data_IF_069687057481
#
_entry.id   IF_069687057481
#
_cell.length_a   1.000
_cell.length_b   1.000
_cell.length_c   1.000
_cell.angle_alpha   90.00
_cell.angle_beta   90.00
_cell.angle_gamma   90.00
#
_symmetry.space_group_name_H-M   'P 1'
#
loop_
_entity.id
_entity.type
_entity.pdbx_description
1 polymer ?
#
# COMPACT_ATOMS: atom_id res chain seq x y z
N UNK A 1 -3.32 16.66 52.50
CA UNK A 1 -3.34 17.23 51.13
C UNK A 1 -3.19 16.05 50.64
N UNK A 2 -4.19 14.94 50.72
CA UNK A 2 -3.83 13.83 49.63
C UNK A 2 -5.28 13.13 48.92
N UNK A 3 -5.68 14.06 48.44
CA UNK A 3 -7.01 13.87 47.20
C UNK A 3 -6.47 14.28 46.00
N UNK A 4 -5.92 14.40 45.95
CA UNK A 4 -5.76 14.91 44.56
C UNK A 4 -4.82 13.86 43.72
N UNK A 5 -3.89 12.68 43.94
CA UNK A 5 -3.33 11.83 43.48
C UNK A 5 -4.28 10.60 43.15
N UNK A 6 -5.52 10.26 43.33
CA UNK A 6 -6.33 9.18 42.96
C UNK A 6 -6.57 9.74 41.41
N UNK A 7 -7.25 10.99 41.37
CA UNK A 7 -7.86 11.73 40.05
C UNK A 7 -6.56 11.90 39.07
N UNK A 8 -5.79 11.69 39.41
CA UNK A 8 -4.80 11.89 38.44
C UNK A 8 -4.28 10.41 37.97
N UNK A 9 -4.44 9.30 39.03
CA UNK A 9 -4.00 8.18 38.29
C UNK A 9 -5.62 7.61 37.88
N UNK A 10 -7.06 7.90 38.12
CA UNK A 10 -8.14 7.34 37.53
C UNK A 10 -7.90 8.25 35.68
N UNK A 11 -7.30 9.22 35.80
CA UNK A 11 -7.63 9.98 34.13
C UNK A 11 -6.08 9.31 33.61
N UNK A 12 -5.15 9.06 33.82
CA UNK A 12 -3.91 8.30 33.64
C UNK A 12 -4.09 6.94 33.14
N UNK A 13 -5.29 6.32 33.96
CA UNK A 13 -5.62 4.78 33.24
C UNK A 13 -6.68 5.23 32.12
N UNK A 14 -7.27 5.95 32.10
CA UNK A 14 -8.65 6.71 31.51
C UNK A 14 -7.71 6.79 29.92
N UNK A 15 -6.84 7.27 30.24
CA UNK A 15 -6.12 7.59 28.78
C UNK A 15 -5.76 6.43 27.62
N UNK A 16 -6.04 5.01 28.45
CA UNK A 16 -6.07 4.11 28.18
C UNK A 16 -7.23 3.01 27.21
N UNK A 17 -7.58 3.89 27.08
CA UNK A 17 -9.19 4.02 26.36
C UNK A 17 -9.01 5.16 24.88
N UNK A 18 -7.41 5.14 24.22
CA UNK A 18 -7.84 5.60 23.09
C UNK A 18 -8.26 4.65 22.29
N UNK A 19 -9.84 5.78 21.74
CA UNK A 19 -10.07 4.95 20.85
C UNK A 19 -9.89 5.35 19.60
N UNK A 20 -9.01 4.75 19.08
CA UNK A 20 -8.14 4.90 18.21
C UNK A 20 -9.48 5.77 17.08
N UNK A 21 -9.30 6.99 16.80
CA UNK A 21 -9.93 8.28 15.64
C UNK A 21 -9.13 7.60 13.80
N UNK A 22 -10.25 7.49 13.12
CA UNK A 22 -9.15 7.56 12.13
C UNK A 22 -8.17 8.72 12.14
N UNK A 23 -6.97 8.99 11.39
CA UNK A 23 -6.40 10.14 11.10
C UNK A 23 -7.43 11.15 10.30
N UNK A 24 -7.32 12.66 11.07
CA UNK A 24 -8.26 13.63 10.23
C UNK A 24 -7.46 13.60 8.49
N UNK A 25 -6.86 13.21 8.08
CA UNK A 25 -6.08 14.22 6.84
C UNK A 25 -5.57 12.57 5.92
N UNK A 26 -6.09 10.63 6.54
CA UNK A 26 -5.90 9.74 6.32
C UNK A 26 -6.40 9.51 4.49
N UNK A 27 -7.73 10.14 4.59
CA UNK A 27 -8.56 9.57 3.41
C UNK A 27 -7.95 11.10 2.54
N UNK A 28 -7.56 12.13 2.60
CA UNK A 28 -7.01 12.80 1.79
C UNK A 28 -5.43 12.10 1.87
N UNK A 29 -4.75 12.06 2.30
CA UNK A 29 -3.15 11.75 2.06
C UNK A 29 -3.59 10.14 1.07
N UNK A 30 -4.16 9.42 1.30
CA UNK A 30 -4.63 7.87 0.94
C UNK A 30 -4.31 8.16 -1.28
N UNK A 31 -5.42 9.46 -1.13
CA UNK A 31 -5.94 9.96 -2.81
C UNK A 31 -4.64 10.88 -3.42
N UNK A 32 -4.03 11.17 -2.39
CA UNK A 32 -2.79 12.21 -3.07
C UNK A 32 -1.69 10.75 -3.23
N UNK A 33 -1.68 9.71 -2.14
CA UNK A 33 -0.42 9.12 -2.36
C UNK A 33 -0.91 7.95 -4.18
N UNK A 34 -2.04 7.87 -4.37
CA UNK A 34 -2.75 6.75 -5.30
C UNK A 34 -2.40 8.09 -6.82
N UNK A 35 -2.87 9.29 -6.24
CA UNK A 35 -2.37 10.25 -7.65
C UNK A 35 -1.05 10.54 -7.83
N UNK A 36 -0.16 10.42 -6.64
CA UNK A 36 1.18 10.08 -6.80
C UNK A 36 1.83 8.80 -7.87
N UNK A 37 1.47 7.91 -6.93
CA UNK A 37 2.02 6.37 -7.25
C UNK A 37 1.60 6.52 -8.64
N UNK A 38 0.46 6.85 -9.22
CA UNK A 38 0.01 5.96 -10.41
C UNK A 38 1.36 6.56 -11.76
N UNK A 39 1.77 8.09 -11.58
CA UNK A 39 2.59 8.89 -12.56
C UNK A 39 3.59 7.97 -12.62
N UNK A 40 4.30 8.20 -11.31
CA UNK A 40 5.68 7.63 -10.70
C UNK A 40 5.85 5.90 -10.95
N UNK A 41 4.73 5.26 -11.19
CA UNK A 41 5.27 3.54 -11.28
C UNK A 41 4.95 3.22 -13.08
N UNK A 42 4.82 4.09 -13.91
CA UNK A 42 4.71 4.39 -15.15
C UNK A 42 6.04 4.86 -15.66
N UNK A 43 6.67 5.81 -15.17
CA UNK A 43 7.78 6.31 -15.63
C UNK A 43 7.89 7.54 -16.59
N UNK A 44 6.89 8.61 -16.40
CA UNK A 44 6.47 9.73 -17.16
C UNK A 44 5.50 10.21 -17.42
N UNK A 45 5.41 11.56 -16.50
CA UNK A 45 4.20 12.43 -17.57
C UNK A 45 4.62 13.15 -18.66
N UNK A 46 3.56 13.28 -19.12
CA UNK A 46 3.68 13.61 -20.99
C UNK A 46 4.59 14.97 -21.08
N UNK A 47 5.65 14.84 -22.00
CA UNK A 47 6.62 15.63 -21.99
C UNK A 47 7.69 16.12 -21.04
N UNK A 48 8.02 14.79 -20.44
CA UNK A 48 9.38 14.84 -19.21
C UNK A 48 10.04 13.88 -19.86
N UNK A 49 11.16 13.84 -20.39
CA UNK A 49 12.65 12.96 -20.14
C UNK A 49 12.48 12.27 -18.73
N UNK A 50 12.53 11.44 -18.67
CA UNK A 50 13.74 10.48 -17.52
C UNK A 50 13.75 10.81 -16.32
N UNK A 51 12.77 11.93 -15.65
CA UNK A 51 13.22 12.45 -14.73
C UNK A 51 12.50 11.68 -13.24
N UNK A 52 11.70 10.88 -13.24
CA UNK A 52 10.70 10.75 -11.88
C UNK A 52 9.89 9.55 -12.33
N UNK A 53 10.85 8.29 -12.19
CA UNK A 53 10.08 6.81 -11.52
C UNK A 53 10.24 6.11 -10.98
N UNK A 54 9.76 4.56 -10.45
CA UNK A 54 10.39 3.60 -9.55
C UNK A 54 11.57 3.09 -9.63
N UNK A 55 12.44 2.93 -8.78
CA UNK A 55 13.96 2.53 -9.16
C UNK A 55 14.62 3.62 -9.41
N UNK A 56 14.37 4.96 -9.56
CA UNK A 56 15.75 6.26 -9.63
C UNK A 56 15.72 6.68 -8.19
N UNK A 57 15.64 5.98 -6.96
CA UNK A 57 16.63 6.21 -6.07
C UNK A 57 15.37 7.63 -5.09
N UNK A 58 15.10 8.64 -5.53
CA UNK A 58 14.29 9.30 -5.12
C UNK A 58 13.00 10.08 -5.57
N UNK A 59 12.03 10.07 -6.39
CA UNK A 59 10.96 10.38 -6.33
C UNK A 59 9.97 9.69 -6.10
N UNK A 60 10.31 8.71 -5.13
CA UNK A 60 9.30 7.68 -4.24
C UNK A 60 9.27 8.95 -2.95
N UNK A 61 10.40 9.54 -2.24
CA UNK A 61 10.03 10.02 -1.08
C UNK A 61 8.86 11.10 -0.67
N UNK A 62 8.14 11.70 -1.59
CA UNK A 62 7.30 12.48 -1.56
C UNK A 62 5.98 11.03 -0.78
N UNK A 63 6.11 10.44 -1.62
CA UNK A 63 4.85 9.37 -1.16
C UNK A 63 5.15 8.82 -0.05
N UNK A 64 6.52 7.97 0.03
CA UNK A 64 6.49 7.72 1.50
C UNK A 64 6.83 8.69 2.90
N UNK A 65 6.67 9.60 2.27
CA UNK A 65 6.50 10.96 3.48
C UNK A 65 5.42 10.95 3.71
N UNK A 66 4.46 10.62 2.76
CA UNK A 66 2.93 10.78 3.51
C UNK A 66 2.54 9.48 3.66
N UNK A 67 3.23 8.28 3.56
CA UNK A 67 2.77 6.90 4.30
C UNK A 67 3.29 7.42 5.42
N UNK A 68 4.62 7.69 5.73
CA UNK A 68 5.38 7.54 7.45
C UNK A 68 4.25 8.17 8.21
N UNK A 69 3.45 9.59 7.54
CA UNK A 69 2.90 9.70 8.72
C UNK A 69 1.52 9.08 9.76
N UNK A 70 1.53 8.15 8.90
CA UNK A 70 1.01 6.95 9.61
C UNK A 70 1.09 5.75 9.72
N UNK A 71 1.98 5.65 9.11
CA UNK A 71 3.22 3.95 9.21
C UNK A 71 4.54 4.61 9.64
N UNK A 72 4.82 5.38 10.76
CA UNK A 72 6.75 5.79 11.14
C UNK A 72 7.71 4.80 10.61
N UNK A 73 7.52 3.18 10.78
CA UNK A 73 8.08 2.03 11.06
C UNK A 73 8.23 2.05 9.57
N UNK A 74 7.59 2.13 8.45
CA UNK A 74 7.54 1.94 6.95
C UNK A 74 8.51 3.34 6.25
N UNK A 75 9.89 1.77 6.42
CA UNK A 75 10.82 2.15 5.54
C UNK A 75 12.02 2.04 4.37
N UNK A 76 12.09 2.14 3.37
CA UNK A 76 12.88 1.76 2.52
C UNK A 76 14.54 1.34 3.17
N UNK A 77 14.99 0.51 3.41
CA UNK A 77 16.34 0.10 3.37
C UNK A 77 17.53 1.12 2.46
N UNK A 78 18.79 1.01 2.47
CA UNK A 78 19.70 1.79 2.15
C UNK A 78 19.67 1.43 0.83
N UNK A 79 20.19 -0.07 1.15
CA UNK A 79 20.58 -0.58 0.11
C UNK A 79 19.31 -1.16 -0.84
N UNK A 80 18.56 -0.66 -0.41
CA UNK A 80 16.94 -0.87 -1.53
C UNK A 80 16.89 0.25 -2.36
N UNK A 81 17.47 1.28 -2.12
CA UNK A 81 17.30 2.55 -2.91
C UNK A 81 17.94 2.68 -4.59
N UNK A 82 17.03 2.65 -5.21
CA UNK A 82 17.92 2.68 -6.68
C UNK A 82 17.10 1.68 -7.10
N UNK A 83 16.83 0.86 -6.52
CA UNK A 83 15.87 -0.79 -6.65
C UNK A 83 14.87 -0.67 -7.09
N UNK A 84 13.77 -0.65 -8.33
CA UNK A 84 12.20 -0.35 -8.58
C UNK A 84 11.43 -1.51 -7.92
N UNK A 85 12.15 -2.76 -7.60
CA UNK A 85 10.93 -3.83 -7.13
C UNK A 85 11.14 -3.41 -5.46
N UNK A 86 11.99 -3.20 -4.84
CA UNK A 86 12.17 -2.83 -3.67
C UNK A 86 10.96 -1.81 -3.31
N UNK A 87 11.63 -0.54 -3.75
CA UNK A 87 10.43 0.82 -4.05
C UNK A 87 9.36 0.88 -3.82
N UNK A 88 9.15 0.23 -5.36
CA UNK A 88 7.53 -0.47 -5.24
C UNK A 88 7.13 -0.89 -4.26
N UNK A 89 7.59 -2.20 -3.90
CA UNK A 89 6.96 -3.04 -2.63
C UNK A 89 6.56 -2.23 -1.26
N UNK A 90 7.76 -1.16 -1.10
CA UNK A 90 7.50 -0.52 0.33
C UNK A 90 6.08 0.46 0.09
N UNK A 91 6.14 1.09 -1.15
CA UNK A 91 5.30 2.28 -1.56
C UNK A 91 3.86 1.18 -1.37
N UNK A 92 3.79 0.40 -2.30
CA UNK A 92 2.59 -0.64 -2.73
C UNK A 92 2.19 -0.61 -1.12
N UNK A 93 2.61 -1.31 -0.32
CA UNK A 93 2.52 -2.03 0.96
C UNK A 93 2.34 -0.57 1.79
N UNK A 94 2.60 0.20 1.81
CA UNK A 94 2.29 1.56 2.55
C UNK A 94 0.77 2.42 1.97
N UNK A 95 1.01 2.43 0.58
CA UNK A 95 -0.93 2.55 0.29
C UNK A 95 -2.13 1.54 0.75
N UNK A 96 -1.57 0.41 0.53
CA UNK A 96 -2.62 -0.63 0.54
C UNK A 96 -2.48 -0.78 2.13
N UNK A 97 -1.53 -0.20 2.88
CA UNK A 97 -1.65 -0.33 4.59
C UNK A 97 -2.64 0.96 5.08
N UNK A 98 -2.96 2.33 4.51
CA UNK A 98 -3.43 3.24 4.71
C UNK A 98 -4.76 3.11 4.06
N UNK A 99 -5.09 2.44 3.29
CA UNK A 99 -6.36 1.91 3.21
C UNK A 99 -7.17 1.64 3.68
N UNK A 100 -6.42 -0.16 4.33
CA UNK A 100 -6.95 -0.76 4.77
C UNK A 100 -7.48 -0.79 6.22
N UNK A 101 -6.45 0.34 7.21
CA UNK A 101 -6.62 1.23 8.14
C UNK A 101 -7.89 2.25 8.21
N UNK A 102 -8.18 3.00 6.90
CA UNK A 102 -9.30 3.51 6.59
C UNK A 102 -10.40 2.52 6.68
N UNK A 103 -10.11 1.14 5.93
CA UNK A 103 -11.36 0.04 6.20
C UNK A 103 -12.20 -0.06 7.42
N UNK A 104 -11.39 -0.42 8.40
CA UNK A 104 -11.76 -0.42 9.83
C UNK A 104 -12.51 0.37 10.19
N UNK A 105 -12.57 1.98 9.93
CA UNK A 105 -13.33 3.14 10.24
C UNK A 105 -14.85 3.28 9.31
N UNK A 106 -14.43 2.84 8.40
CA UNK A 106 -15.44 2.29 7.01
C UNK A 106 -15.27 1.76 5.83
N UNK A 107 -15.59 0.38 6.16
CA UNK A 107 -15.34 -0.78 5.16
C UNK A 107 -16.15 -0.57 4.16
N UNK A 108 -16.83 0.11 3.77
CA UNK A 108 -17.74 0.28 1.96
C UNK A 108 -16.84 1.25 1.39
N UNK A 109 -16.42 2.15 2.43
CA UNK A 109 -15.09 3.72 1.70
C UNK A 109 -13.67 2.31 1.33
N UNK A 110 -13.32 1.80 2.60
CA UNK A 110 -12.57 0.99 2.52
C UNK A 110 -12.07 0.29 1.44
N UNK A 111 -13.34 -0.47 0.78
CA UNK A 111 -13.73 -1.52 -0.33
C UNK A 111 -13.71 -0.53 -1.62
N UNK A 112 -14.04 0.75 -1.51
CA UNK A 112 -14.25 0.97 -3.07
C UNK A 112 -12.97 1.75 -3.30
N UNK A 113 -12.14 2.14 -2.31
CA UNK A 113 -10.94 2.87 -2.59
C UNK A 113 -9.80 1.82 -2.76
N UNK A 114 -9.23 0.69 -2.38
CA UNK A 114 -9.32 -0.56 -3.04
C UNK A 114 -9.48 -0.81 -3.87
N UNK A 115 -10.64 -0.98 -4.50
CA UNK A 115 -10.80 -1.29 -6.04
C UNK A 115 -9.81 -0.27 -6.66
N UNK A 116 -10.51 1.15 -6.37
CA UNK A 116 -9.41 2.12 -7.38
C UNK A 116 -8.00 2.03 -6.70
N UNK A 117 -7.31 1.75 -6.22
CA UNK A 117 -6.08 1.43 -5.58
C UNK A 117 -5.52 0.25 -6.81
N UNK A 118 -6.29 -0.76 -6.65
CA UNK A 118 -5.98 -2.22 -7.40
C UNK A 118 -6.17 -1.66 -9.04
N UNK A 119 -7.39 -0.79 -9.37
CA UNK A 119 -7.08 -0.84 -10.96
C UNK A 119 -5.89 0.35 -11.05
N UNK A 120 -5.27 1.12 -10.48
CA UNK A 120 -4.51 1.66 -10.43
C UNK A 120 -3.52 1.33 -10.96
N UNK A 121 -3.21 0.12 -10.11
CA UNK A 121 -1.61 -0.79 -10.05
C UNK A 121 -1.90 -1.34 -11.93
N UNK A 122 -2.92 -2.07 -11.38
CA UNK A 122 -3.09 -2.53 -13.14
C UNK A 122 -2.92 -2.02 -14.22
N UNK A 123 -3.46 -0.33 -14.45
CA UNK A 123 -3.48 0.48 -15.51
C UNK A 123 -1.89 1.01 -15.77
N UNK A 124 -1.37 1.33 -14.43
CA UNK A 124 0.07 1.50 -14.30
C UNK A 124 1.14 0.82 -14.94
N UNK A 125 0.84 -0.27 -14.21
CA UNK A 125 1.55 -1.46 -14.85
C UNK A 125 1.63 -2.21 -16.29
N UNK A 126 -0.09 -1.84 -16.57
CA UNK A 126 -0.14 -2.23 -17.88
C UNK A 126 0.75 -0.94 -18.89
N UNK A 127 1.11 0.04 -19.01
CA UNK A 127 1.27 1.23 -19.58
C UNK A 127 2.92 1.65 -19.95
N UNK A 128 3.43 0.50 -18.76
CA UNK A 128 4.99 0.57 -18.56
C UNK A 128 5.10 -0.44 -19.88
N UNK A 129 6.43 0.36 -20.92
CA UNK A 129 6.74 -0.51 -21.98
C UNK A 129 7.49 -1.64 -21.37
N UNK A 130 7.20 -2.68 -21.95
CA UNK A 130 8.36 -3.66 -22.20
C UNK A 130 9.72 -4.02 -22.61
N UNK A 131 10.63 -2.91 -22.58
CA UNK A 131 11.87 -2.58 -22.80
C UNK A 131 13.10 -3.30 -22.35
N UNK A 132 13.83 -3.68 -22.46
CA UNK A 132 14.90 -4.22 -21.54
C UNK A 132 15.93 -2.88 -21.64
N UNK A 133 16.26 -2.61 -20.02
CA UNK A 133 17.30 -1.71 -19.51
C UNK A 133 18.05 -2.75 -18.83
N UNK A 134 19.42 -2.17 -18.48
CA UNK A 134 20.61 -2.52 -18.04
C UNK A 134 20.64 -3.24 -17.13
N UNK A 135 19.30 -3.45 -16.13
CA UNK A 135 19.03 -3.99 -14.94
C UNK A 135 17.80 -5.23 -15.23
N UNK A 136 17.83 -5.17 -16.06
CA UNK A 136 16.18 -5.71 -16.61
C UNK A 136 15.68 -5.74 -17.06
N UNK A 137 14.00 -6.20 -16.72
CA UNK A 137 12.92 -5.54 -17.59
C UNK A 137 12.38 -5.01 -16.59
N UNK A 138 12.18 -3.67 -16.80
CA UNK A 138 12.05 -2.65 -15.45
C UNK A 138 9.85 -3.38 -15.48
N UNK A 139 9.80 -3.52 -15.99
CA UNK A 139 8.28 -3.96 -16.52
C UNK A 139 7.96 -5.33 -15.32
N UNK A 140 8.74 -6.22 -15.39
CA UNK A 140 8.88 -6.78 -14.66
C UNK A 140 9.57 -7.04 -13.12
N UNK A 141 10.33 -6.00 -12.70
CA UNK A 141 10.46 -5.51 -11.77
C UNK A 141 9.11 -4.72 -10.90
N UNK A 142 8.47 -3.77 -11.63
CA UNK A 142 7.37 -3.29 -11.15
C UNK A 142 6.76 -4.48 -10.77
N UNK A 143 6.18 -4.80 -11.32
CA UNK A 143 5.68 -5.90 -11.54
C UNK A 143 5.51 -6.74 -10.24
N UNK A 144 6.58 -7.33 -9.80
CA UNK A 144 7.64 -7.83 -8.79
C UNK A 144 7.62 -7.29 -7.44
N UNK A 145 7.71 -6.19 -7.49
CA UNK A 145 7.10 -5.33 -6.67
C UNK A 145 6.00 -5.21 -6.41
N UNK A 146 4.99 -4.80 -7.19
CA UNK A 146 3.58 -5.09 -6.96
C UNK A 146 3.23 -5.94 -5.68
N UNK A 147 3.43 -7.33 -6.79
CA UNK A 147 3.29 -8.44 -5.88
C UNK A 147 3.64 -8.69 -4.73
N UNK A 148 5.46 -8.15 -3.96
CA UNK A 148 5.97 -8.49 -3.33
C UNK A 148 4.96 -7.27 -1.66
N UNK A 149 4.94 -6.03 -2.58
CA UNK A 149 4.13 -5.34 -1.36
C UNK A 149 2.85 -5.58 -0.55
N UNK A 150 1.47 -6.34 -1.92
CA UNK A 150 0.58 -6.85 -1.15
C UNK A 150 0.76 -7.79 -0.46
N UNK A 151 1.27 -9.16 -1.13
CA UNK A 151 1.60 -10.47 -0.83
C UNK A 151 2.36 -10.75 0.94
N UNK A 152 3.34 -9.86 0.86
CA UNK A 152 4.63 -10.18 2.11
C UNK A 152 4.15 -8.70 3.11
N UNK A 153 4.54 -7.60 2.70
CA UNK A 153 4.33 -6.39 2.99
C UNK A 153 3.07 -5.61 3.75
N UNK A 154 1.90 -6.22 3.15
CA UNK A 154 0.57 -5.82 3.86
C UNK A 154 0.34 -6.73 4.67
N UNK A 155 -0.37 -4.97 5.74
CA UNK A 155 -0.64 -5.76 7.55
C UNK A 155 -2.11 -5.94 7.33
N UNK A 156 -2.37 -7.27 7.53
CA UNK A 156 -4.06 -7.71 7.35
C UNK A 156 -4.75 -7.50 8.56
N UNK A 157 -4.24 -7.23 9.70
CA UNK A 157 -4.25 -6.75 11.39
C UNK A 157 -4.88 -5.36 10.86
N UNK A 158 -4.73 -4.26 9.62
CA UNK A 158 -4.97 -3.32 9.27
C UNK A 158 -6.83 -3.49 8.66
N UNK A 159 -7.11 -4.92 8.39
CA UNK A 159 -8.34 -4.76 7.48
C UNK A 159 -9.90 -4.68 8.52
N UNK A 160 -10.54 -4.49 7.99
CA UNK A 160 -11.78 -3.97 8.68
C UNK A 160 -12.48 -5.79 9.31
N UNK A 161 -13.43 -5.45 10.00
CA UNK A 161 -13.87 -6.34 10.96
C UNK A 161 -15.42 -6.84 9.73
N UNK A 162 -16.07 -6.05 9.46
CA UNK A 162 -16.90 -6.30 8.22
C UNK A 162 -16.79 -7.27 7.22
N UNK A 163 -17.76 -8.36 7.61
CA UNK A 163 -17.79 -9.65 6.76
C UNK A 163 -17.83 -8.68 5.35
N UNK A 164 -18.89 -8.61 4.79
CA UNK A 164 -18.56 -8.31 3.05
C UNK A 164 -17.34 -7.41 2.29
N UNK A 165 -17.41 -5.81 3.24
CA UNK A 165 -16.18 -5.13 3.22
C UNK A 165 -15.20 -6.48 2.85
N UNK A 166 -14.95 -6.94 4.04
CA UNK A 166 -13.76 -7.42 4.35
C UNK A 166 -13.81 -8.43 2.53
N UNK A 167 -14.61 -9.60 2.80
CA UNK A 167 -14.52 -10.08 1.56
C UNK A 167 -14.48 -9.62 0.36
N UNK A 168 -14.65 -8.59 0.12
CA UNK A 168 -14.31 -7.41 -1.02
C UNK A 168 -12.62 -7.37 -1.30
N UNK A 169 -12.38 -6.78 0.08
CA UNK A 169 -10.73 -6.61 -0.17
C UNK A 169 -10.26 -7.39 -0.35
N UNK A 170 -10.29 -8.68 0.21
CA UNK A 170 -9.24 -10.15 0.10
C UNK A 170 -9.54 -10.05 -1.18
N UNK A 171 -11.30 -10.15 -1.92
CA UNK A 171 -11.22 -10.75 -3.48
C UNK A 171 -10.06 -9.68 -4.56
N UNK A 172 -10.09 -8.40 -4.01
CA UNK A 172 -9.69 -7.05 -4.69
C UNK A 172 -8.19 -7.30 -4.56
N UNK A 173 -7.18 -7.66 -3.26
CA UNK A 173 -5.53 -8.18 -3.67
C UNK A 173 -5.67 -9.01 -3.94
N UNK A 174 -6.38 -10.26 -4.19
CA UNK A 174 -5.74 -11.62 -4.79
C UNK A 174 -6.10 -11.31 -6.24
N UNK A 175 -6.96 -10.60 -6.90
CA UNK A 175 -7.16 -10.10 -8.04
C UNK A 175 -5.66 -9.69 -8.79
N UNK A 176 -5.09 -8.88 -8.22
CA UNK A 176 -4.03 -7.90 -8.42
C UNK A 176 -2.86 -8.77 -8.89
N UNK A 177 -2.78 -10.07 -8.77
CA UNK A 177 -1.74 -10.84 -9.20
C UNK A 177 -2.25 -11.26 -10.99
N UNK A 178 -3.10 -11.64 -11.08
CA UNK A 178 -4.16 -11.77 -11.91
C UNK A 178 -3.74 -10.57 -12.67
N UNK A 179 -4.04 -9.54 -12.59
CA UNK A 179 -4.10 -7.84 -13.74
C UNK A 179 -2.39 -7.83 -13.97
N UNK A 180 -1.57 -8.26 -12.91
CA UNK A 180 -0.45 -7.40 -12.67
C UNK A 180 0.33 -8.79 -14.33
N UNK A 181 0.03 -10.05 -14.12
CA UNK A 181 0.94 -11.34 -14.58
C UNK A 181 0.16 -12.30 -15.58
N UNK A 182 -1.30 -11.60 -15.36
CA UNK A 182 -2.34 -12.20 -16.56
C UNK A 182 -2.55 -13.44 -15.59
N UNK A 183 -3.88 -14.27 -16.16
CA UNK A 183 -4.26 -15.07 -15.84
C UNK A 183 -3.96 -16.52 -15.90
N UNK A 184 -3.60 -17.36 -14.76
CA UNK A 184 -3.10 -18.60 -15.08
C UNK A 184 -1.42 -18.56 -14.95
N UNK A 185 -1.20 -17.56 -14.49
CA UNK A 185 0.79 -17.26 -14.04
C UNK A 185 0.79 -17.98 -12.27
N UNK A 186 1.92 -18.65 -12.05
CA UNK A 186 1.95 -18.89 -10.99
C UNK A 186 2.35 -18.40 -9.95
N UNK A 187 2.65 -16.51 -10.35
CA UNK A 187 2.23 -15.56 -9.33
C UNK A 187 1.37 -15.42 -8.86
N UNK A 188 -0.23 -15.41 -9.94
CA UNK A 188 -1.25 -15.68 -9.83
C UNK A 188 -1.65 -16.60 -8.61
N UNK A 189 -1.08 -17.42 -9.05
CA UNK A 189 -1.86 -19.16 -8.24
C UNK A 189 -1.54 -18.99 -7.02
N UNK A 190 0.02 -18.65 -6.71
CA UNK A 190 1.27 -18.54 -5.24
C UNK A 190 0.05 -17.37 -4.38
N UNK A 191 -0.39 -16.31 -5.03
CA UNK A 191 -1.46 -15.19 -4.56
C UNK A 191 -2.51 -15.64 -4.13
N UNK A 192 -3.09 -16.22 -4.57
CA UNK A 192 -4.16 -17.03 -4.48
C UNK A 192 -4.21 -17.89 -3.06
N UNK A 193 -3.05 -18.75 -2.81
CA UNK A 193 -2.81 -19.45 -2.10
C UNK A 193 -2.34 -18.64 -0.66
N UNK A 194 -1.88 -18.07 -0.52
CA UNK A 194 -1.21 -17.30 -0.10
C UNK A 194 -2.06 -16.76 0.97
N UNK A 195 -2.85 -15.54 0.06
CA UNK A 195 -4.18 -15.17 0.70
C UNK A 195 -5.49 -15.97 1.35
N UNK A 196 -5.58 -17.47 0.27
CA UNK A 196 -6.43 -17.84 1.56
C UNK A 196 -6.07 -18.52 2.32
N UNK A 197 -4.71 -18.87 2.47
CA UNK A 197 -3.66 -19.35 3.87
C UNK A 197 -3.78 -18.25 5.26
N UNK A 198 -4.02 -16.89 4.75
CA UNK A 198 -3.86 -16.14 5.85
C UNK A 198 -5.33 -15.80 6.67
N UNK A 199 -6.51 -16.53 5.85
CA UNK A 199 -7.51 -16.58 5.90
C UNK A 199 -8.86 -17.22 6.36
N UNK A 200 -8.19 -18.59 5.94
CA UNK A 200 -8.72 -20.05 6.48
C UNK A 200 -7.94 -20.31 8.41
#
# INVERSE_FOLDING_TARGET
>A
MFRNWQTTLATASAAKADAKKMSPTLRTDIYSSVDQAKPWLIGGGPGTGGGRQAGDGVSFQPILTTIQKHFPDMKLGLESVGNAEAEVAVIVAGVTNMVLEMSKWDGMAGGMTMRTWVDTLSEAHGRIPATPDARGNRKDQVGRGITRGINQLTDVSLMTREFAARIQIISLLKSVNTKVHGAGSEEARQGEALWSSKFI
#
